data_IF_255370245302
#
_entry.id   IF_255370245302
#
_cell.length_a   1.000
_cell.length_b   1.000
_cell.length_c   1.000
_cell.angle_alpha   90.00
_cell.angle_beta   90.00
_cell.angle_gamma   90.00
#
_symmetry.space_group_name_H-M   'P 1'
#
loop_
_entity.id
_entity.type
_entity.pdbx_description
1 polymer ?
#
# COMPACT_ATOMS: atom_id res chain seq x y z
N UNK A 1 -5.70 41.03 62.70
CA UNK A 1 -5.11 40.33 62.13
C UNK A 1 -3.91 41.23 61.20
N UNK A 2 -2.92 41.58 61.21
CA UNK A 2 -2.02 42.33 60.26
C UNK A 2 -1.19 40.89 59.32
N UNK A 3 -1.34 41.52 58.06
CA UNK A 3 -0.87 40.62 56.88
C UNK A 3 0.66 41.12 57.11
N UNK A 4 1.24 39.72 57.63
CA UNK A 4 2.46 40.13 56.90
C UNK A 4 3.05 39.90 55.51
N UNK A 5 3.87 41.08 55.15
CA UNK A 5 4.13 41.26 53.65
C UNK A 5 5.46 40.57 54.36
N UNK A 6 5.73 39.16 53.71
CA UNK A 6 7.37 39.03 53.63
C UNK A 6 7.83 39.60 52.33
N UNK A 7 9.66 40.30 52.92
CA UNK A 7 10.46 40.73 52.15
C UNK A 7 10.79 39.93 50.55
N UNK A 8 9.95 40.63 49.62
CA UNK A 8 10.03 39.79 48.15
C UNK A 8 11.51 40.29 47.37
N UNK A 9 12.25 39.05 47.57
CA UNK A 9 13.95 39.15 47.78
C UNK A 9 13.76 39.57 45.96
N UNK A 10 13.83 41.23 45.18
CA UNK A 10 13.78 41.22 43.72
C UNK A 10 14.99 40.68 43.08
N UNK A 11 16.58 40.35 43.69
CA UNK A 11 17.14 40.22 43.08
C UNK A 11 17.10 38.48 42.65
N UNK A 12 16.37 37.75 43.61
CA UNK A 12 16.41 36.53 42.85
C UNK A 12 15.33 36.27 42.04
N UNK A 13 14.48 37.08 41.93
CA UNK A 13 13.14 37.23 40.99
C UNK A 13 13.67 37.71 39.82
N UNK A 14 14.64 38.90 39.49
CA UNK A 14 15.65 39.04 38.27
C UNK A 14 15.94 37.91 38.10
N UNK A 15 17.15 37.63 38.94
CA UNK A 15 17.83 36.22 38.04
C UNK A 15 16.76 35.00 37.39
N UNK A 16 15.66 34.85 38.10
CA UNK A 16 14.95 33.65 37.91
C UNK A 16 14.29 34.54 36.55
N UNK A 17 13.64 35.25 36.26
CA UNK A 17 12.95 35.91 35.30
C UNK A 17 14.18 36.47 33.67
N UNK A 18 15.64 36.43 34.05
CA UNK A 18 16.57 36.25 33.30
C UNK A 18 16.77 34.63 32.90
N UNK A 19 16.91 33.87 33.66
CA UNK A 19 16.97 32.58 33.18
C UNK A 19 15.76 32.57 32.59
N UNK A 20 14.79 32.26 32.82
CA UNK A 20 13.55 32.07 31.74
C UNK A 20 13.56 32.59 30.28
N UNK A 21 13.54 34.13 30.41
CA UNK A 21 14.08 34.61 29.08
C UNK A 21 15.01 34.10 28.25
N UNK A 22 16.27 33.85 28.99
CA UNK A 22 17.00 33.41 28.27
C UNK A 22 17.27 31.52 27.51
N UNK A 23 16.21 31.14 28.31
CA UNK A 23 15.47 30.04 27.84
C UNK A 23 14.73 30.35 26.62
N UNK A 24 13.74 30.89 26.34
CA UNK A 24 12.60 31.66 25.16
C UNK A 24 13.59 31.55 24.07
N UNK A 25 14.58 32.69 24.53
CA UNK A 25 15.40 33.21 23.81
C UNK A 25 16.68 31.82 22.72
N UNK A 26 16.44 30.70 23.25
CA UNK A 26 17.52 29.87 23.19
C UNK A 26 16.46 28.46 22.41
N UNK A 27 15.61 28.76 22.56
CA UNK A 27 14.38 27.72 21.76
C UNK A 27 13.92 28.75 20.53
N UNK A 28 13.47 29.51 20.55
CA UNK A 28 13.19 30.58 19.80
C UNK A 28 14.35 30.41 19.04
N UNK A 29 15.60 30.50 18.83
CA UNK A 29 16.88 30.50 18.08
C UNK A 29 16.75 28.97 17.33
N UNK A 30 16.91 28.37 18.20
CA UNK A 30 16.83 26.65 17.50
C UNK A 30 15.58 26.24 16.95
N UNK A 31 14.26 27.05 17.51
CA UNK A 31 13.18 26.69 16.53
C UNK A 31 12.94 27.24 15.25
N UNK A 32 13.25 28.84 15.48
CA UNK A 32 12.46 30.00 14.34
C UNK A 32 13.70 30.39 13.38
N UNK A 33 15.27 29.98 13.73
CA UNK A 33 16.46 30.52 12.75
C UNK A 33 16.31 29.10 11.88
N UNK A 34 15.56 28.86 11.15
CA UNK A 34 16.02 27.66 10.07
C UNK A 34 16.86 28.42 9.07
N UNK A 35 18.00 28.26 8.81
CA UNK A 35 18.75 28.67 8.23
C UNK A 35 17.88 28.33 6.52
N UNK A 36 17.46 29.46 5.78
CA UNK A 36 17.12 29.69 4.49
C UNK A 36 18.26 29.04 3.50
N UNK A 37 18.09 27.86 3.01
CA UNK A 37 18.34 27.48 1.98
C UNK A 37 17.14 27.96 1.13
N UNK A 38 18.37 29.18 -0.03
CA UNK A 38 17.96 29.62 -1.16
C UNK A 38 17.72 28.42 -2.02
N UNK A 39 16.82 28.69 -2.66
CA UNK A 39 16.65 27.38 -3.72
C UNK A 39 17.37 28.02 -4.74
N UNK A 40 18.73 27.23 -5.11
CA UNK A 40 19.32 26.63 -6.59
C UNK A 40 18.02 26.20 -7.40
N UNK A 41 17.67 26.99 -8.03
CA UNK A 41 16.72 26.38 -8.95
C UNK A 41 17.92 25.81 -10.34
N UNK A 42 17.80 24.44 -10.43
CA UNK A 42 18.30 23.59 -10.70
C UNK A 42 17.40 22.10 -10.81
N UNK A 43 16.42 22.31 -10.23
CA UNK A 43 15.33 21.02 -10.49
C UNK A 43 15.33 20.60 -12.21
N UNK A 44 16.16 19.82 -12.54
CA UNK A 44 16.02 19.11 -13.94
C UNK A 44 14.49 18.42 -13.34
N UNK A 45 13.48 19.03 -13.99
CA UNK A 45 12.14 18.23 -14.28
C UNK A 45 12.71 17.00 -15.32
N UNK A 46 13.26 15.69 -14.72
CA UNK A 46 13.18 14.77 -15.45
C UNK A 46 11.33 14.26 -16.08
N UNK A 47 10.94 14.59 -16.91
CA UNK A 47 10.04 14.31 -17.88
C UNK A 47 10.13 12.86 -18.23
N UNK A 48 9.07 12.17 -17.29
CA UNK A 48 9.25 10.56 -18.03
C UNK A 48 8.86 10.93 -19.64
N UNK A 49 9.29 10.55 -20.68
CA UNK A 49 9.12 9.83 -21.73
C UNK A 49 8.64 10.81 -23.04
N UNK A 50 9.86 12.04 -22.98
CA UNK A 50 10.37 12.74 -24.54
C UNK A 50 11.24 11.69 -25.40
N UNK A 51 10.97 11.21 -26.27
CA UNK A 51 11.40 10.43 -27.20
C UNK A 51 12.22 11.44 -28.11
N UNK A 52 13.55 11.17 -28.42
CA UNK A 52 14.24 12.07 -29.18
C UNK A 52 13.43 11.85 -30.57
N UNK A 53 13.23 13.10 -31.08
CA UNK A 53 13.44 13.30 -32.80
C UNK A 53 14.04 13.75 -33.20
N UNK A 54 14.87 12.47 -33.94
CA UNK A 54 16.78 13.03 -34.94
C UNK A 54 15.62 13.29 -35.88
N UNK A 55 16.15 14.06 -36.89
CA UNK A 55 16.16 14.85 -37.71
C UNK A 55 16.36 13.82 -38.95
N UNK A 56 15.75 14.24 -40.18
CA UNK A 56 15.60 13.37 -41.08
C UNK A 56 16.72 13.86 -42.11
N UNK A 57 17.57 12.45 -42.78
CA UNK A 57 18.81 13.08 -43.45
C UNK A 57 18.30 12.34 -45.18
N UNK A 58 18.08 12.94 -45.90
CA UNK A 58 17.93 12.69 -47.50
C UNK A 58 18.96 11.50 -47.25
N UNK A 59 19.06 10.34 -48.27
CA UNK A 59 19.75 9.53 -48.81
C UNK A 59 18.93 9.11 -50.07
N UNK A 60 19.35 9.91 -51.09
CA UNK A 60 19.71 9.68 -52.69
C UNK A 60 19.69 7.72 -52.94
N UNK A 61 18.91 7.58 -53.95
CA UNK A 61 18.70 6.47 -54.75
C UNK A 61 20.55 5.47 -55.13
N UNK A 62 20.26 4.00 -54.88
CA UNK A 62 21.21 3.36 -55.53
C UNK A 62 20.40 1.99 -55.31
N UNK A 63 20.02 1.38 -56.60
CA UNK A 63 19.36 -0.14 -57.37
C UNK A 63 20.73 -0.84 -57.19
N UNK A 64 20.04 -2.00 -56.31
CA UNK A 64 21.09 -3.73 -56.42
C UNK A 64 19.64 -4.51 -56.29
N UNK A 65 19.54 -5.64 -57.48
CA UNK A 65 19.29 -6.86 -56.67
C UNK A 65 19.90 -8.01 -55.87
N UNK A 66 19.71 -8.56 -54.65
CA UNK A 66 20.04 -9.90 -54.94
C UNK A 66 19.19 -10.74 -53.79
N UNK A 67 18.64 -11.52 -54.11
CA UNK A 67 17.67 -12.85 -53.86
C UNK A 67 18.39 -13.75 -52.31
N UNK A 68 17.86 -13.35 -51.14
CA UNK A 68 17.95 -14.86 -50.96
C UNK A 68 17.17 -14.81 -49.32
N UNK A 69 16.31 -15.91 -49.44
CA UNK A 69 14.88 -15.84 -48.40
C UNK A 69 16.30 -16.47 -47.51
N UNK A 70 15.63 -15.68 -45.99
CA UNK A 70 15.20 -16.24 -44.69
C UNK A 70 14.38 -15.22 -44.02
N UNK A 71 13.08 -15.66 -43.69
CA UNK A 71 12.27 -14.63 -43.48
C UNK A 71 11.68 -15.17 -41.99
N UNK A 72 12.51 -14.21 -41.15
CA UNK A 72 12.50 -13.89 -39.58
C UNK A 72 11.25 -13.53 -39.57
N UNK A 73 10.42 -14.31 -38.93
CA UNK A 73 8.99 -13.42 -38.54
C UNK A 73 9.44 -13.04 -37.08
N UNK A 74 10.08 -11.74 -37.60
CA UNK A 74 9.87 -10.72 -36.45
C UNK A 74 8.20 -10.58 -36.09
N UNK A 75 7.83 -10.72 -35.35
CA UNK A 75 6.63 -10.52 -34.93
C UNK A 75 6.80 -9.04 -33.98
N UNK A 76 6.52 -7.72 -34.25
CA UNK A 76 6.24 -6.39 -34.03
C UNK A 76 6.03 -6.80 -32.82
N UNK A 77 7.06 -6.38 -31.64
CA UNK A 77 6.65 -6.37 -30.68
C UNK A 77 6.43 -5.09 -29.89
N UNK A 78 4.96 -5.33 -30.24
CA UNK A 78 3.92 -3.80 -29.88
C UNK A 78 4.69 -3.08 -28.75
N UNK A 79 5.03 -1.96 -28.74
CA UNK A 79 5.81 -1.21 -27.81
C UNK A 79 4.62 -0.99 -26.84
N UNK A 80 4.65 -1.72 -25.44
CA UNK A 80 3.37 -1.67 -24.67
C UNK A 80 3.63 -0.27 -24.50
N UNK A 81 2.05 0.89 -24.45
CA UNK A 81 2.17 2.00 -24.33
C UNK A 81 2.08 2.20 -22.89
N UNK A 82 2.41 2.77 -22.13
CA UNK A 82 2.19 3.24 -20.42
C UNK A 82 1.90 4.20 -20.95
N UNK A 83 0.58 4.57 -20.25
CA UNK A 83 -0.63 5.60 -20.54
C UNK A 83 -0.74 5.80 -18.86
N UNK A 84 -0.99 6.86 -18.55
CA UNK A 84 -0.82 7.84 -17.39
C UNK A 84 -2.84 7.53 -17.07
N UNK A 85 -3.52 6.51 -16.06
CA UNK A 85 -4.54 6.69 -15.76
C UNK A 85 -5.67 7.37 -14.97
N UNK A 86 -4.69 8.46 -13.79
CA UNK A 86 -5.18 9.45 -13.19
C UNK A 86 -4.21 10.38 -12.61
N UNK A 87 -4.29 11.64 -12.81
CA UNK A 87 -4.24 13.13 -12.83
C UNK A 87 -3.56 13.29 -11.38
N UNK A 88 -4.47 13.10 -10.36
CA UNK A 88 -3.77 13.03 -8.83
C UNK A 88 -3.52 12.08 -8.09
N UNK A 89 -2.63 12.13 -6.93
CA UNK A 89 -2.87 10.91 -5.96
C UNK A 89 -3.86 10.03 -5.73
N UNK A 90 -3.09 8.85 -5.85
CA UNK A 90 -4.61 7.15 -6.00
C UNK A 90 -4.09 6.74 -4.39
N UNK A 91 -4.94 6.94 -3.63
CA UNK A 91 -5.31 5.74 -2.23
C UNK A 91 -4.96 4.35 -2.52
N UNK A 92 -5.52 4.36 -3.62
CA UNK A 92 -5.73 2.50 -3.62
C UNK A 92 -6.30 2.34 -4.92
N UNK A 93 -6.01 0.87 -5.73
CA UNK A 93 -6.59 0.77 -6.99
C UNK A 93 -6.83 -0.64 -6.97
N UNK A 94 -7.63 -1.34 -7.93
CA UNK A 94 -7.83 -2.64 -8.28
C UNK A 94 -8.24 -2.57 -9.63
N UNK A 95 -8.07 -4.13 -10.09
CA UNK A 95 -8.57 -4.22 -11.56
C UNK A 95 -10.42 -5.20 -11.08
N UNK A 96 -10.75 -5.14 -12.27
CA UNK A 96 -12.36 -5.93 -12.09
C UNK A 96 -12.78 -6.09 -13.18
N UNK A 97 -13.71 -6.88 -13.61
CA UNK A 97 -14.12 -6.98 -14.75
C UNK A 97 -15.84 -6.36 -14.80
N UNK A 98 -15.88 -6.06 -15.94
CA UNK A 98 -17.15 -4.95 -16.06
C UNK A 98 -18.03 -6.28 -16.86
N UNK A 99 -19.68 -6.15 -16.72
CA UNK A 99 -20.33 -7.04 -17.33
C UNK A 99 -20.23 -7.55 -18.54
N UNK A 100 -19.51 -7.17 -19.80
CA UNK A 100 -18.69 -7.91 -20.51
C UNK A 100 -17.66 -8.48 -20.08
N UNK A 101 -17.21 -9.75 -20.32
CA UNK A 101 -16.54 -10.56 -20.05
C UNK A 101 -15.04 -9.91 -20.38
N UNK A 102 -14.83 -9.14 -21.84
CA UNK A 102 -13.98 -8.67 -22.61
C UNK A 102 -13.45 -7.14 -22.06
N UNK A 103 -14.06 -6.45 -20.66
CA UNK A 103 -13.74 -5.27 -19.90
C UNK A 103 -12.89 -5.19 -19.11
N UNK A 104 -11.85 -4.81 -18.91
CA UNK A 104 -11.34 -4.54 -17.68
C UNK A 104 -11.15 -3.39 -16.95
N UNK A 105 -11.72 -3.25 -16.05
CA UNK A 105 -11.68 -1.38 -15.34
C UNK A 105 -10.62 -1.46 -14.08
N UNK A 106 -10.01 -0.71 -14.40
CA UNK A 106 -9.10 0.00 -13.26
C UNK A 106 -10.44 1.33 -12.10
N UNK A 107 -10.34 0.03 -10.98
CA UNK A 107 -11.30 0.95 -9.89
C UNK A 107 -10.04 1.77 -8.96
N UNK A 108 -10.40 2.72 -8.79
CA UNK A 108 -9.27 3.41 -7.91
C UNK A 108 -9.95 4.66 -7.22
N UNK A 109 -9.35 5.03 -5.85
CA UNK A 109 -9.67 6.25 -4.78
C UNK A 109 -8.87 7.29 -5.12
N UNK A 110 -9.43 8.04 -5.44
CA UNK A 110 -8.64 9.69 -5.18
C UNK A 110 -8.02 9.91 -3.71
N UNK A 111 -6.81 9.96 -3.65
CA UNK A 111 -6.56 10.95 -2.09
C UNK A 111 -7.23 12.11 -1.93
N UNK A 112 -7.28 13.14 -2.93
CA UNK A 112 -8.06 14.18 -2.35
C UNK A 112 -8.94 14.22 -1.50
N UNK A 113 -10.46 13.23 -2.73
CA UNK A 113 -11.94 13.33 -1.51
C UNK A 113 -12.25 11.97 -1.72
N UNK A 114 -11.12 11.25 -1.82
CA UNK A 114 -12.25 9.73 -1.45
C UNK A 114 -12.88 9.14 -2.55
N UNK A 115 -12.93 10.06 -3.80
CA UNK A 115 -13.82 9.57 -4.86
C UNK A 115 -13.81 8.39 -5.19
N UNK A 116 -14.41 6.98 -5.76
CA UNK A 116 -13.92 5.97 -6.04
C UNK A 116 -14.43 6.11 -7.76
N UNK A 117 -13.56 5.75 -8.53
CA UNK A 117 -13.71 6.31 -10.40
C UNK A 117 -13.13 4.77 -10.39
N UNK A 118 -13.66 4.73 -11.71
CA UNK A 118 -14.01 3.38 -12.88
C UNK A 118 -13.64 3.50 -13.94
N UNK A 119 -12.78 3.15 -14.57
CA UNK A 119 -12.09 3.37 -15.75
C UNK A 119 -11.64 2.16 -16.75
N UNK A 120 -12.22 2.02 -17.83
CA UNK A 120 -12.38 0.83 -18.92
C UNK A 120 -10.88 1.25 -19.66
N UNK A 121 -10.15 0.34 -19.00
CA UNK A 121 -9.02 0.14 -19.57
C UNK A 121 -8.15 -0.50 -21.22
N UNK A 122 -9.31 -0.91 -21.35
CA UNK A 122 -9.22 -1.86 -22.52
C UNK A 122 -9.35 -1.35 -24.26
N UNK A 123 -10.25 0.14 -23.35
CA UNK A 123 -11.22 0.83 -24.43
C UNK A 123 -10.62 2.44 -24.84
N UNK A 124 -10.04 2.74 -26.26
CA UNK A 124 -9.34 4.07 -26.49
C UNK A 124 -10.01 4.92 -25.98
N UNK A 125 -9.54 6.37 -25.63
CA UNK A 125 -10.45 7.39 -24.97
C UNK A 125 -11.35 7.70 -24.26
N UNK A 126 -11.52 6.02 -23.32
CA UNK A 126 -12.46 6.03 -21.97
C UNK A 126 -11.99 7.18 -21.37
N UNK A 127 -13.05 7.81 -20.32
CA UNK A 127 -13.18 8.53 -19.72
C UNK A 127 -13.30 7.87 -18.05
N UNK A 128 -12.39 8.41 -17.08
CA UNK A 128 -13.16 7.82 -16.01
C UNK A 128 -14.47 8.20 -15.50
N UNK A 129 -15.24 7.35 -15.14
CA UNK A 129 -16.51 7.39 -14.46
C UNK A 129 -16.22 7.37 -12.60
N UNK A 130 -17.22 8.11 -11.96
CA UNK A 130 -17.77 7.96 -10.74
C UNK A 130 -18.78 6.57 -10.66
N UNK A 131 -18.00 5.58 -9.70
CA UNK A 131 -18.74 5.06 -8.94
C UNK A 131 -18.93 4.87 -7.57
N UNK A 132 -18.86 5.96 -6.82
CA UNK A 132 -19.21 6.56 -5.85
C UNK A 132 -19.13 7.83 -5.99
N UNK A 133 -19.98 9.04 -5.34
CA UNK A 133 -19.60 10.29 -5.04
C UNK A 133 -19.73 10.17 -3.73
N UNK A 134 -19.27 9.59 -2.57
CA UNK A 134 -19.16 9.79 -1.04
C UNK A 134 -17.55 10.68 -1.05
N UNK A 135 -17.88 10.97 -0.37
CA UNK A 135 -16.37 12.20 -0.33
C UNK A 135 -15.84 11.64 0.97
N UNK A 136 -14.66 11.55 0.95
CA UNK A 136 -13.64 10.89 1.90
C UNK A 136 -12.52 11.30 1.75
N UNK A 137 -12.23 12.79 2.39
CA UNK A 137 -10.92 13.41 1.93
C UNK A 137 -9.59 13.24 3.25
N UNK A 138 -8.44 12.95 2.46
CA UNK A 138 -7.61 12.47 3.23
C UNK A 138 -7.26 10.94 3.05
N UNK A 139 -8.09 9.85 2.07
CA UNK A 139 -8.01 8.73 2.16
C UNK A 139 -6.57 8.46 1.87
N UNK A 140 -5.67 7.31 2.53
CA UNK A 140 -4.49 6.95 2.49
C UNK A 140 -4.16 5.82 2.27
N UNK A 141 -5.26 4.91 2.35
CA UNK A 141 -4.93 3.28 2.24
C UNK A 141 -6.39 2.72 1.96
N UNK A 142 -6.54 1.77 0.99
CA UNK A 142 -7.76 1.04 0.62
C UNK A 142 -7.38 -0.61 0.81
N UNK A 143 -8.29 -1.04 1.39
CA UNK A 143 -8.38 -2.75 1.31
C UNK A 143 -9.56 -2.96 0.08
N UNK A 144 -9.29 -3.75 -1.13
CA UNK A 144 -10.78 -3.81 -1.37
C UNK A 144 -11.09 -5.49 -1.33
N UNK A 145 -12.39 -5.57 -1.37
CA UNK A 145 -13.34 -6.28 -0.79
C UNK A 145 -13.70 -7.38 -2.69
N UNK A 146 -12.94 -8.21 -3.19
CA UNK A 146 -12.88 -8.57 -4.11
C UNK A 146 -14.12 -10.22 -4.26
N UNK A 147 -14.73 -10.04 -5.08
CA UNK A 147 -15.84 -11.21 -5.10
C UNK A 147 -15.63 -11.75 -6.59
N UNK A 148 -16.07 -13.33 -6.63
CA UNK A 148 -16.26 -13.69 -7.99
C UNK A 148 -17.58 -13.77 -8.22
N UNK A 149 -18.20 -13.19 -9.13
CA UNK A 149 -19.83 -12.92 -9.52
C UNK A 149 -19.87 -13.20 -10.94
N UNK A 150 -20.59 -14.67 -11.13
CA UNK A 150 -20.47 -15.27 -12.27
C UNK A 150 -19.20 -15.80 -13.72
N UNK A 151 -18.24 -15.66 -12.69
CA UNK A 151 -17.13 -16.19 -13.09
C UNK A 151 -16.21 -14.57 -13.48
N UNK A 152 -16.79 -13.52 -12.90
CA UNK A 152 -15.83 -12.55 -13.32
C UNK A 152 -15.35 -12.14 -11.33
N UNK A 153 -14.42 -11.37 -11.30
CA UNK A 153 -14.23 -10.45 -10.49
C UNK A 153 -14.44 -9.06 -10.19
N UNK A 154 -15.17 -9.01 -9.41
CA UNK A 154 -16.10 -7.80 -9.20
C UNK A 154 -15.35 -6.96 -7.91
N UNK A 155 -15.04 -5.66 -7.64
CA UNK A 155 -14.63 -5.27 -6.62
C UNK A 155 -16.17 -4.48 -5.81
N UNK A 156 -16.14 -5.90 -5.08
CA UNK A 156 -17.82 -5.53 -4.53
C UNK A 156 -17.61 -4.60 -3.27
N UNK A 157 -17.00 -4.82 -2.38
CA UNK A 157 -16.58 -3.45 -1.77
C UNK A 157 -15.42 -2.77 -1.74
N UNK A 158 -15.02 -1.91 -0.13
CA UNK A 158 -13.49 -1.37 0.39
C UNK A 158 -13.75 -0.96 1.54
N UNK A 159 -12.24 -1.25 1.94
CA UNK A 159 -12.49 -0.22 2.99
C UNK A 159 -11.27 0.75 3.04
N UNK A 160 -11.50 1.80 3.28
CA UNK A 160 -11.11 3.18 3.37
C UNK A 160 -10.30 3.58 4.61
N UNK A 161 -8.78 4.26 4.63
CA UNK A 161 -8.80 4.33 5.90
C UNK A 161 -8.14 5.88 5.57
N UNK A 162 -8.28 6.92 6.26
CA UNK A 162 -8.44 8.89 5.98
C UNK A 162 -8.20 9.21 7.33
N UNK A 163 -7.31 10.51 7.58
CA UNK A 163 -6.98 10.85 8.41
C UNK A 163 -8.36 11.98 9.03
N UNK A 164 -8.48 12.05 10.08
CA UNK A 164 -10.13 12.81 10.33
C UNK A 164 -8.87 13.67 11.52
N UNK A 165 -8.94 15.17 11.32
CA UNK A 165 -8.64 15.91 12.62
C UNK A 165 -7.59 14.56 13.70
N UNK A 166 -6.17 14.55 12.70
CA UNK A 166 -5.47 13.91 13.41
C UNK A 166 -5.00 12.34 13.84
N UNK A 167 -6.66 11.54 14.23
CA UNK A 167 -6.70 10.07 14.08
C UNK A 167 -6.96 9.33 13.30
N UNK A 168 -5.95 8.17 12.96
CA UNK A 168 -6.82 7.62 11.65
C UNK A 168 -8.42 6.69 11.84
N UNK A 169 -9.19 7.08 10.77
CA UNK A 169 -10.26 6.46 10.78
C UNK A 169 -10.78 5.34 9.83
N UNK A 170 -11.97 4.63 9.95
CA UNK A 170 -11.72 3.48 8.67
C UNK A 170 -13.38 3.69 8.48
N UNK A 171 -13.55 3.21 7.08
CA UNK A 171 -14.89 3.06 6.64
C UNK A 171 -15.20 1.86 5.85
N UNK A 172 -16.27 1.32 6.03
CA UNK A 172 -16.54 0.06 4.87
C UNK A 172 -17.18 0.62 3.97
N UNK A 173 -16.87 0.33 2.19
CA UNK A 173 -17.90 1.30 1.59
C UNK A 173 -18.24 -0.38 0.48
N UNK A 174 -19.93 -0.41 0.43
CA UNK A 174 -20.48 -1.39 0.03
C UNK A 174 -21.05 -0.97 -1.38
N UNK A 175 -20.42 -1.33 -2.63
CA UNK A 175 -20.31 -1.24 -4.01
C UNK A 175 -22.09 -1.51 -4.39
N UNK A 176 -22.89 -0.76 -4.84
CA UNK A 176 -24.45 -1.45 -5.72
C UNK A 176 -23.73 -2.81 -6.97
N UNK A 177 -24.30 -4.28 -6.44
CA UNK A 177 -24.33 -4.41 -7.94
C UNK A 177 -24.68 -4.07 -9.51
N UNK A 178 -23.61 -4.12 -10.25
CA UNK A 178 -24.71 -3.86 -11.56
C UNK A 178 -25.90 -4.41 -11.87
N UNK A 179 -27.38 -4.14 -11.80
CA UNK A 179 -27.95 -4.86 -12.16
C UNK A 179 -27.91 -5.36 -13.64
N UNK A 180 -28.22 -6.97 -14.19
CA UNK A 180 -28.30 -7.32 -14.79
C UNK A 180 -29.48 -7.20 -16.05
N UNK A 181 -30.35 -6.92 -15.61
CA UNK A 181 -31.94 -5.78 -16.45
C UNK A 181 -31.16 -4.63 -16.46
N UNK A 182 -31.29 -4.19 -17.69
CA UNK A 182 -30.40 -3.02 -18.56
C UNK A 182 -31.77 -1.90 -18.18
N UNK A 183 -32.08 -1.15 -17.02
CA UNK A 183 -33.00 -1.12 -16.08
C UNK A 183 -31.85 0.71 -16.28
N UNK A 184 -32.67 1.57 -16.36
CA UNK A 184 -32.31 2.89 -17.22
C UNK A 184 -32.17 4.11 -15.09
N UNK A 185 -32.59 3.01 -14.49
CA UNK A 185 -32.16 3.59 -13.17
C UNK A 185 -31.13 4.09 -12.26
N UNK A 186 -30.83 5.03 -11.70
CA UNK A 186 -29.57 5.40 -11.40
C UNK A 186 -28.91 4.28 -10.29
N UNK A 187 -27.48 3.86 -10.20
CA UNK A 187 -27.12 3.12 -9.52
C UNK A 187 -27.55 3.59 -8.18
N UNK A 188 -27.87 2.22 -7.41
CA UNK A 188 -27.94 2.68 -6.12
C UNK A 188 -26.87 2.98 -5.48
N UNK A 189 -26.78 3.78 -4.64
CA UNK A 189 -26.32 4.53 -3.56
C UNK A 189 -25.14 3.77 -3.22
N UNK A 190 -23.71 4.07 -2.55
CA UNK A 190 -22.75 2.78 -1.83
C UNK A 190 -23.27 3.50 -0.58
N UNK A 191 -23.08 2.14 -0.03
CA UNK A 191 -23.56 2.10 1.90
C UNK A 191 -22.22 2.13 2.36
N UNK A 192 -22.45 3.15 3.35
CA UNK A 192 -21.05 3.22 4.11
C UNK A 192 -21.21 3.00 5.50
N UNK A 193 -20.57 1.82 6.39
CA UNK A 193 -20.61 1.52 7.43
C UNK A 193 -19.31 2.12 8.20
N UNK A 194 -18.97 2.47 9.06
CA UNK A 194 -17.97 3.44 10.21
C UNK A 194 -17.39 2.17 10.81
N UNK A 195 -16.09 1.62 10.69
CA UNK A 195 -15.59 0.72 11.31
C UNK A 195 -15.03 1.32 12.85
N UNK A 196 -14.80 0.79 14.29
CA UNK A 196 -14.23 1.06 15.45
C UNK A 196 -13.23 2.29 15.19
N UNK A 197 -12.78 3.23 15.74
CA UNK A 197 -11.87 3.60 16.21
C UNK A 197 -10.28 3.10 16.06
N UNK A 198 -9.19 3.40 16.38
CA UNK A 198 -8.17 3.17 16.20
C UNK A 198 -7.86 1.97 15.52
N UNK A 199 -8.14 0.91 14.31
CA UNK A 199 -8.06 0.07 13.32
C UNK A 199 -6.26 0.37 13.12
N UNK A 200 -5.27 -0.56 13.49
CA UNK A 200 -3.83 -0.57 12.86
C UNK A 200 -3.90 -1.54 12.28
N UNK A 201 -4.89 -2.56 11.87
CA UNK A 201 -4.63 -3.47 10.55
C UNK A 201 -6.03 -3.57 9.64
N UNK A 202 -6.32 -3.79 8.86
CA UNK A 202 -7.67 -4.06 8.18
C UNK A 202 -7.04 -5.34 6.96
N UNK A 203 -7.74 -6.14 6.58
CA UNK A 203 -7.46 -7.22 5.71
C UNK A 203 -9.19 -7.97 4.99
N UNK A 204 -8.95 -8.11 3.93
CA UNK A 204 -10.48 -8.85 2.84
C UNK A 204 -10.17 -10.15 3.02
N UNK A 205 -11.24 -11.12 3.24
CA UNK A 205 -10.92 -12.32 2.92
C UNK A 205 -10.69 -13.29 1.43
N UNK A 206 -10.23 -13.71 1.09
CA UNK A 206 -10.04 -13.83 -0.53
C UNK A 206 -11.12 -14.22 -1.27
N UNK A 207 -12.41 -14.87 -0.59
CA UNK A 207 -13.92 -14.61 -1.40
C UNK A 207 -14.43 -13.31 -0.96
N UNK A 208 -14.10 -12.44 -0.34
CA UNK A 208 -14.71 -10.85 -0.25
C UNK A 208 -15.82 -10.60 0.19
N UNK A 209 -15.87 -11.87 1.14
CA UNK A 209 -17.50 -11.75 1.87
C UNK A 209 -17.05 -11.26 3.76
N UNK A 210 -16.13 -11.75 4.15
CA UNK A 210 -15.31 -10.97 5.79
C UNK A 210 -14.72 -9.60 5.11
N UNK A 211 -14.29 -8.79 6.24
CA UNK A 211 -13.08 -7.95 6.83
C UNK A 211 -12.32 -9.03 8.25
N UNK A 212 -11.03 -9.16 8.34
CA UNK A 212 -10.63 -8.76 9.47
C UNK A 212 -9.88 -7.23 10.04
N UNK A 213 -9.70 -7.23 11.04
CA UNK A 213 -9.12 -5.62 11.42
C UNK A 213 -8.87 -6.18 12.98
N UNK A 214 -7.84 -5.20 13.32
CA UNK A 214 -7.03 -5.30 14.71
C UNK A 214 -7.66 -3.68 15.61
N UNK A 215 -7.69 -3.51 16.41
CA UNK A 215 -8.43 -3.24 17.30
C UNK A 215 -6.91 -2.82 18.44
N UNK A 216 -5.84 -1.71 18.39
CA UNK A 216 -4.59 -1.79 19.52
C UNK A 216 -5.63 -1.41 21.30
N UNK A 217 -4.82 -2.30 21.80
CA UNK A 217 -5.45 -2.49 23.28
C UNK A 217 -4.27 -1.86 24.09
N UNK A 218 -4.58 -1.87 25.29
CA UNK A 218 -3.49 -1.54 26.40
C UNK A 218 -2.21 -2.67 26.68
N UNK A 219 -2.99 -4.02 26.29
CA UNK A 219 -2.26 -5.30 26.82
C UNK A 219 -1.64 -5.72 24.77
N UNK A 220 -1.48 -5.04 23.98
CA UNK A 220 -1.56 -5.02 22.47
C UNK A 220 -2.44 -4.99 21.41
N UNK A 221 -2.83 -5.99 20.61
CA UNK A 221 -3.94 -5.72 19.26
C UNK A 221 -4.86 -7.14 19.60
N UNK A 222 -6.45 -6.95 19.57
CA UNK A 222 -7.72 -7.83 19.55
C UNK A 222 -7.79 -8.00 17.97
N UNK A 223 -7.50 -9.03 17.46
CA UNK A 223 -8.15 -9.59 16.09
C UNK A 223 -9.59 -9.41 16.16
N UNK A 224 -10.35 -9.02 15.39
CA UNK A 224 -11.77 -9.12 14.84
C UNK A 224 -12.00 -10.06 14.01
N UNK A 225 -13.24 -10.37 13.52
CA UNK A 225 -13.31 -11.29 12.34
C UNK A 225 -14.89 -10.57 11.82
N UNK A 226 -15.05 -9.79 10.97
CA UNK A 226 -16.45 -9.25 10.72
C UNK A 226 -17.01 -9.88 9.21
N UNK A 227 -18.47 -9.35 9.12
CA UNK A 227 -18.88 -9.24 7.33
C UNK A 227 -18.42 -7.93 6.47
N UNK A 228 -18.33 -8.06 5.47
CA UNK A 228 -17.36 -7.45 4.46
C UNK A 228 -17.95 -5.90 4.69
N UNK A 229 -19.19 -5.74 5.19
CA UNK A 229 -20.01 -4.79 4.90
C UNK A 229 -19.26 -3.61 6.43
N UNK A 230 -18.36 -4.60 6.90
CA UNK A 230 -18.19 -4.83 8.62
C UNK A 230 -18.94 -4.32 9.86
N UNK A 231 -20.51 -5.32 9.34
CA UNK A 231 -20.77 -5.66 10.41
C UNK A 231 -20.91 -7.00 11.06
N UNK A 232 -21.52 -7.33 12.42
CA UNK A 232 -21.33 -8.44 13.26
C UNK A 232 -19.86 -8.76 13.54
N UNK A 233 -19.03 -7.92 14.24
CA UNK A 233 -18.01 -8.41 14.24
C UNK A 233 -17.76 -9.05 15.03
N UNK A 234 -16.89 -10.50 15.68
CA UNK A 234 -16.63 -11.08 16.34
C UNK A 234 -14.97 -10.88 16.44
N UNK A 235 -14.67 -11.12 17.68
CA UNK A 235 -13.61 -11.35 18.60
C UNK A 235 -12.73 -12.55 17.74
N UNK A 236 -11.47 -13.24 17.29
CA UNK A 236 -11.01 -14.16 17.03
C UNK A 236 -9.73 -14.57 17.64
N UNK A 237 -8.86 -13.53 17.82
CA UNK A 237 -7.93 -13.94 18.26
C UNK A 237 -7.11 -12.37 19.36
N UNK A 238 -6.20 -12.58 20.11
CA UNK A 238 -5.46 -11.52 20.50
C UNK A 238 -3.97 -11.86 20.20
N UNK A 239 -3.04 -10.86 19.96
CA UNK A 239 -1.93 -10.74 20.53
C UNK A 239 -1.08 -9.83 21.11
N UNK A 240 -0.31 -10.02 22.33
CA UNK A 240 0.47 -9.20 23.08
C UNK A 240 1.36 -8.11 22.02
N UNK A 241 1.04 -7.59 21.11
CA UNK A 241 1.98 -6.53 20.57
C UNK A 241 0.77 -5.24 19.68
N UNK A 242 1.03 -4.72 19.57
CA UNK A 242 0.66 -3.20 19.17
C UNK A 242 0.98 -2.96 17.97
N UNK A 243 1.98 -3.44 17.17
CA UNK A 243 2.38 -2.67 16.18
C UNK A 243 2.81 -4.00 15.09
N UNK A 244 1.40 -4.09 14.50
CA UNK A 244 1.14 -5.45 13.36
C UNK A 244 0.71 -5.21 12.11
N UNK A 245 1.22 -5.69 11.41
CA UNK A 245 0.14 -5.47 10.06
C UNK A 245 -0.12 -6.95 9.89
N UNK A 246 -1.26 -7.26 9.02
CA UNK A 246 -2.45 -8.18 8.98
C UNK A 246 -2.43 -8.11 7.14
N UNK A 247 -2.51 -9.47 6.85
CA UNK A 247 -3.13 -10.03 5.99
C UNK A 247 -3.82 -11.35 5.99
N UNK A 248 -4.53 -11.65 4.37
CA UNK A 248 -6.01 -12.78 4.34
C UNK A 248 -5.40 -13.48 3.33
N UNK A 249 -4.88 -14.57 3.31
CA UNK A 249 -3.83 -14.81 1.85
C UNK A 249 -4.99 -16.21 1.48
N UNK A 250 -5.30 -17.26 2.51
CA UNK A 250 -6.62 -18.02 2.34
C UNK A 250 -7.47 -18.15 3.36
N UNK A 251 -8.47 -19.11 2.35
CA UNK A 251 -9.79 -18.88 3.85
C UNK A 251 -10.05 -19.56 5.27
N UNK A 252 -8.37 -20.46 5.52
CA UNK A 252 -8.05 -20.90 6.72
C UNK A 252 -7.19 -20.02 7.50
N UNK A 253 -6.40 -18.97 6.77
CA UNK A 253 -5.43 -18.27 7.34
C UNK A 253 -5.32 -16.74 7.25
N UNK A 254 -5.09 -16.11 8.40
CA UNK A 254 -4.74 -15.11 8.69
C UNK A 254 -2.86 -14.68 8.66
N UNK A 255 -2.52 -13.74 8.19
CA UNK A 255 -1.18 -13.93 8.35
C UNK A 255 -0.64 -13.00 9.26
N UNK A 256 -0.30 -12.17 10.55
CA UNK A 256 0.15 -11.61 10.94
C UNK A 256 1.37 -11.15 11.75
N UNK A 257 1.95 -10.16 11.10
CA UNK A 257 3.82 -10.02 10.98
C UNK A 257 3.93 -8.62 11.85
N UNK A 258 4.73 -8.61 12.78
CA UNK A 258 5.35 -7.68 13.42
C UNK A 258 5.81 -6.36 12.05
N UNK A 259 5.40 -4.98 12.70
CA UNK A 259 6.00 -4.45 11.79
C UNK A 259 7.33 -4.15 11.74
N UNK A 260 7.66 -4.10 10.41
CA UNK A 260 9.31 -3.99 10.62
C UNK A 260 10.35 -3.05 10.71
N UNK A 261 11.18 -3.06 11.74
CA UNK A 261 11.96 -2.13 11.76
C UNK A 261 13.84 -2.52 11.84
N UNK A 262 14.46 -2.26 10.90
CA UNK A 262 15.84 -2.45 10.87
C UNK A 262 16.44 -3.21 11.63
N UNK A 263 17.18 -4.34 11.72
CA UNK A 263 17.54 -4.73 13.09
C UNK A 263 17.34 -4.71 14.22
N UNK A 264 15.79 -5.10 14.23
CA UNK A 264 14.83 -5.17 15.16
C UNK A 264 13.94 -6.38 15.00
N UNK A 265 14.20 -7.23 16.21
CA UNK A 265 13.74 -9.09 15.49
C UNK A 265 11.97 -8.81 15.47
N UNK A 266 11.88 -9.42 14.59
CA UNK A 266 10.26 -9.12 13.83
C UNK A 266 9.91 -10.92 14.30
N UNK A 267 8.22 -10.98 13.82
CA UNK A 267 7.80 -11.73 14.15
C UNK A 267 6.83 -12.08 12.94
N UNK A 268 6.43 -13.45 12.84
CA UNK A 268 4.80 -13.50 11.51
C UNK A 268 4.34 -14.86 12.43
N UNK A 269 2.82 -14.90 12.49
CA UNK A 269 1.78 -15.75 12.71
C UNK A 269 1.14 -16.20 12.23
N UNK A 270 0.46 -17.17 11.96
CA UNK A 270 -0.45 -17.47 11.26
C UNK A 270 -1.55 -17.62 12.23
N UNK A 271 -3.22 -17.50 12.08
CA UNK A 271 -4.11 -17.03 12.60
C UNK A 271 -5.01 -17.88 11.99
N UNK A 272 -5.70 -18.92 12.77
CA UNK A 272 -6.92 -19.74 12.00
C UNK A 272 -8.17 -19.40 11.66
N UNK A 273 -8.55 -19.23 10.89
CA UNK A 273 -9.47 -18.11 11.07
C UNK A 273 -11.11 -18.76 11.56
N UNK A 274 -10.98 -20.07 11.76
CA UNK A 274 -12.25 -20.74 12.42
C UNK A 274 -12.12 -20.56 13.69
N UNK A 275 -10.44 -20.68 14.63
CA UNK A 275 -10.47 -21.39 15.76
C UNK A 275 -9.43 -20.15 16.89
N UNK A 276 -9.37 -19.30 16.04
CA UNK A 276 -8.49 -17.91 16.45
C UNK A 276 -7.21 -18.79 17.13
N UNK A 277 -6.42 -20.02 16.46
CA UNK A 277 -5.62 -20.44 17.43
C UNK A 277 -4.58 -19.95 16.50
N UNK A 278 -3.33 -19.35 17.44
CA UNK A 278 -1.93 -18.67 16.49
C UNK A 278 -0.93 -19.32 17.29
N UNK A 279 -0.08 -19.67 15.57
CA UNK A 279 1.33 -20.11 15.21
C UNK A 279 2.15 -19.29 14.85
N UNK A 280 3.22 -19.09 15.52
CA UNK A 280 4.96 -19.03 14.93
C UNK A 280 4.97 -19.44 13.66
N UNK A 281 5.44 -18.78 12.50
CA UNK A 281 5.64 -18.86 11.18
C UNK A 281 6.81 -18.54 11.34
N UNK A 282 7.81 -17.25 11.29
CA UNK A 282 8.69 -16.99 10.75
C UNK A 282 9.12 -16.10 11.89
N UNK A 283 10.85 -16.31 11.92
CA UNK A 283 11.43 -14.94 13.30
C UNK A 283 12.67 -14.77 11.86
N UNK A 284 12.62 -13.04 12.14
CA UNK A 284 13.63 -12.87 11.37
C UNK A 284 14.03 -11.13 11.88
N UNK A 285 15.29 -10.97 11.73
CA UNK A 285 15.63 -9.05 11.99
C UNK A 285 14.83 -8.62 11.13
N UNK A 286 14.17 -7.17 11.03
CA UNK A 286 13.31 -6.45 10.24
C UNK A 286 12.73 -6.96 9.75
N UNK A 287 11.62 -8.02 9.87
CA UNK A 287 10.97 -9.05 9.32
C UNK A 287 9.68 -8.52 8.24
N UNK A 288 9.94 -8.34 6.75
CA UNK A 288 8.64 -8.21 6.59
C UNK A 288 8.09 -9.14 5.39
N UNK A 289 7.14 -9.62 5.20
CA UNK A 289 6.34 -10.93 4.24
C UNK A 289 4.93 -10.75 4.39
N UNK A 290 4.77 -11.40 3.21
CA UNK A 290 3.28 -11.67 2.90
C UNK A 290 3.54 -13.06 1.74
N UNK A 291 2.24 -13.70 2.22
CA UNK A 291 1.89 -15.00 1.58
C UNK A 291 1.36 -15.36 0.19
N UNK A 292 0.98 -16.27 -0.20
CA UNK A 292 0.49 -16.71 -1.43
C UNK A 292 -0.84 -16.95 -1.11
N UNK A 293 -1.92 -16.97 -2.20
CA UNK A 293 -3.34 -17.05 -2.25
C UNK A 293 -3.42 -18.59 -1.33
N UNK A 294 -2.81 -19.48 -1.82
CA UNK A 294 -2.88 -20.87 -0.93
C UNK A 294 -2.60 -20.88 0.52
N UNK A 295 -1.67 -20.27 1.08
CA UNK A 295 -0.79 -20.45 2.13
C UNK A 295 0.43 -21.32 2.14
N UNK A 296 1.04 -21.51 1.12
CA UNK A 296 1.96 -22.86 0.63
C UNK A 296 3.34 -22.05 0.81
N UNK A 297 3.41 -20.70 0.50
CA UNK A 297 4.66 -19.94 0.35
C UNK A 297 4.55 -18.92 0.96
N UNK A 298 5.59 -18.30 1.73
CA UNK A 298 5.44 -16.84 2.15
C UNK A 298 6.85 -16.13 1.95
N UNK A 299 6.73 -15.09 0.78
CA UNK A 299 8.16 -14.52 0.68
C UNK A 299 8.19 -13.71 2.15
N UNK A 300 9.53 -13.29 2.48
CA UNK A 300 10.18 -12.61 3.74
C UNK A 300 11.14 -12.05 3.39
N UNK A 301 11.65 -10.96 3.96
CA UNK A 301 13.03 -10.40 3.87
C UNK A 301 13.07 -10.48 5.53
N UNK A 302 14.55 -10.56 5.49
CA UNK A 302 15.47 -10.16 6.43
C UNK A 302 16.04 -9.27 6.52
N UNK A 303 16.37 -7.89 7.24
CA UNK A 303 16.99 -6.74 7.65
C UNK A 303 17.33 -6.36 8.32
N UNK A 304 19.16 -6.86 8.35
CA UNK A 304 20.19 -6.33 9.52
C UNK A 304 20.67 -5.25 9.24
N UNK A 305 21.65 -4.71 10.67
CA UNK A 305 22.11 -3.13 9.86
C UNK A 305 23.36 -3.89 9.08
N UNK A 306 23.59 -4.17 8.24
CA UNK A 306 24.67 -4.71 7.54
C UNK A 306 24.14 -5.19 6.30
N UNK A 307 22.96 -6.03 5.85
CA UNK A 307 22.43 -6.65 5.11
C UNK A 307 20.92 -6.57 5.20
N UNK A 308 20.67 -7.28 3.95
CA UNK A 308 18.99 -7.15 3.89
C UNK A 308 19.21 -8.72 2.82
N UNK A 309 18.63 -9.53 3.11
CA UNK A 309 18.44 -10.60 2.01
C UNK A 309 16.83 -11.32 2.26
N UNK A 310 16.45 -11.70 1.04
CA UNK A 310 14.59 -11.71 0.99
C UNK A 310 14.53 -13.27 0.30
N UNK A 311 13.59 -14.09 1.57
CA UNK A 311 13.50 -15.68 1.02
C UNK A 311 11.86 -16.03 0.66
N UNK A 312 12.04 -17.52 0.53
CA UNK A 312 10.50 -18.08 0.33
C UNK A 312 10.58 -18.98 1.33
N UNK A 313 9.69 -18.92 1.50
CA UNK A 313 9.99 -19.90 2.86
C UNK A 313 8.51 -21.44 2.87
N UNK A 314 8.69 -22.19 2.81
CA UNK A 314 7.65 -22.85 1.88
C UNK A 314 6.97 -23.54 3.48
N UNK A 315 5.50 -23.51 3.89
CA UNK A 315 5.07 -23.58 4.81
C UNK A 315 4.64 -25.22 5.22
N UNK A 316 4.60 -26.30 4.48
CA UNK A 316 4.61 -27.55 4.87
C UNK A 316 5.97 -27.72 4.90
N UNK A 317 7.16 -27.84 4.52
CA UNK A 317 8.38 -28.53 4.91
C UNK A 317 9.00 -27.69 5.84
N UNK A 318 8.60 -26.52 6.08
CA UNK A 318 9.13 -25.21 7.13
C UNK A 318 10.77 -25.22 6.12
N UNK A 319 10.85 -25.14 4.89
CA UNK A 319 12.37 -24.56 4.14
C UNK A 319 12.09 -23.89 4.50
N UNK A 320 13.55 -22.94 4.27
CA UNK A 320 13.63 -21.17 3.52
C UNK A 320 14.49 -21.63 2.34
N UNK A 321 14.25 -20.92 0.91
CA UNK A 321 15.26 -20.46 0.34
C UNK A 321 15.59 -19.43 -0.40
N UNK A 322 16.69 -18.77 -0.74
CA UNK A 322 17.12 -17.66 -0.72
C UNK A 322 16.48 -16.96 -1.99
N UNK A 323 15.70 -15.69 -2.50
CA UNK A 323 15.25 -15.12 -3.63
C UNK A 323 16.67 -14.82 -4.46
N UNK A 324 17.10 -14.80 -5.55
CA UNK A 324 18.10 -14.20 -6.37
C UNK A 324 18.19 -12.56 -6.47
N UNK A 325 17.10 -11.84 -6.22
CA UNK A 325 16.75 -10.93 -6.00
C UNK A 325 16.30 -9.99 -4.27
N UNK A 326 16.44 -9.08 -4.08
CA UNK A 326 16.00 -8.74 -3.16
C UNK A 326 14.93 -7.31 -3.09
N UNK A 327 13.73 -7.78 -3.18
CA UNK A 327 12.70 -6.94 -3.35
C UNK A 327 12.23 -6.77 -1.92
N UNK A 328 11.23 -5.74 -1.65
CA UNK A 328 10.47 -5.64 -0.62
C UNK A 328 9.42 -6.50 -0.44
N UNK A 329 9.14 -7.32 0.17
CA UNK A 329 7.72 -8.02 0.35
C UNK A 329 6.49 -7.19 -0.04
N UNK A 330 6.41 -6.06 0.28
CA UNK A 330 5.50 -5.35 0.44
C UNK A 330 4.92 -4.83 -0.77
N UNK A 331 6.12 -4.46 -2.26
CA UNK A 331 5.77 -4.05 -2.97
C UNK A 331 6.01 -5.20 -4.12
N UNK A 332 5.45 -6.53 -3.51
CA UNK A 332 5.22 -7.39 -4.63
C UNK A 332 3.79 -7.84 -4.31
N UNK A 333 3.44 -8.57 -5.57
CA UNK A 333 2.04 -9.05 -5.64
C UNK A 333 1.87 -10.35 -6.25
N UNK A 334 1.58 -11.43 -5.76
CA UNK A 334 1.13 -12.76 -6.43
C UNK A 334 -0.27 -12.65 -7.43
N UNK A 335 0.38 -13.34 -8.12
CA UNK A 335 -0.78 -13.52 -9.67
C UNK A 335 -1.76 -14.00 -9.08
N UNK A 336 -3.03 -13.92 -9.66
CA UNK A 336 -4.38 -14.85 -9.05
C UNK A 336 -4.52 -15.81 -10.27
N UNK A 337 -3.94 -15.79 -11.31
CA UNK A 337 -3.65 -16.41 -12.67
C UNK A 337 -3.25 -18.09 -12.57
N UNK A 338 -2.08 -17.78 -12.19
CA UNK A 338 -1.13 -18.85 -11.97
C UNK A 338 -0.12 -18.97 -10.57
N UNK A 339 -0.31 -19.97 -10.46
CA UNK A 339 0.09 -20.55 -8.73
C UNK A 339 1.67 -20.34 -8.79
N UNK A 340 2.22 -19.72 -7.84
CA UNK A 340 3.86 -19.76 -7.68
C UNK A 340 4.34 -18.15 -8.48
N UNK A 341 3.81 -17.89 -9.43
CA UNK A 341 4.25 -16.47 -10.10
C UNK A 341 3.82 -15.33 -9.06
N UNK A 342 4.80 -14.76 -9.09
CA UNK A 342 4.98 -13.16 -8.27
C UNK A 342 5.47 -12.16 -8.88
N UNK A 343 5.23 -10.87 -9.45
CA UNK A 343 5.74 -9.40 -9.65
C UNK A 343 5.76 -8.86 -8.35
N UNK A 344 7.27 -8.42 -8.53
CA UNK A 344 7.67 -7.67 -7.58
C UNK A 344 8.20 -6.48 -8.06
N UNK A 345 7.66 -4.96 -7.21
CA UNK A 345 8.95 -4.04 -7.91
C UNK A 345 9.96 -3.84 -6.88
N UNK A 346 11.50 -3.71 -7.83
CA UNK A 346 12.49 -3.69 -6.98
C UNK A 346 13.23 -2.61 -7.44
N UNK A 347 13.91 -1.86 -6.47
CA UNK A 347 14.82 -0.78 -6.67
C UNK A 347 15.54 -1.18 -7.22
N UNK A 348 16.01 0.19 -8.21
CA UNK A 348 17.21 -0.04 -9.65
C UNK A 348 18.35 -0.14 -8.99
N UNK A 349 18.71 0.85 -8.39
CA UNK A 349 19.98 1.55 -7.74
C UNK A 349 20.27 1.84 -6.27
N UNK A 350 18.71 1.10 -4.87
CA UNK A 350 18.99 1.05 -3.94
C UNK A 350 19.25 0.06 -3.08
N UNK A 351 20.77 -0.02 -2.55
CA UNK A 351 21.10 -1.69 -1.66
C UNK A 351 20.87 -1.43 -0.33
N UNK A 352 21.20 -0.01 0.62
CA UNK A 352 21.25 0.15 1.54
C UNK A 352 20.70 -0.66 2.50
N UNK A 353 20.97 -1.41 3.85
CA UNK A 353 19.70 -1.77 4.37
C UNK A 353 18.51 -1.41 5.20
N UNK A 354 18.71 0.22 5.32
CA UNK A 354 18.24 1.21 5.99
C UNK A 354 17.10 1.46 5.14
N UNK A 355 16.82 1.21 3.39
CA UNK A 355 15.73 1.41 2.80
C UNK A 355 14.49 1.41 3.00
N UNK A 356 14.03 0.12 3.81
CA UNK A 356 13.15 -0.36 3.85
C UNK A 356 12.40 0.69 5.17
N UNK A 357 13.29 0.92 6.25
CA UNK A 357 12.69 1.80 7.03
C UNK A 357 12.16 3.15 6.13
N UNK A 358 13.75 3.89 5.27
CA UNK A 358 13.43 5.10 4.80
C UNK A 358 11.88 5.49 4.35
N UNK A 359 11.72 3.97 3.27
CA UNK A 359 10.44 4.20 2.74
C UNK A 359 9.17 3.50 3.20
N UNK A 360 9.11 3.04 4.65
CA UNK A 360 8.39 2.65 4.96
C UNK A 360 7.58 4.29 6.25
N UNK A 361 8.74 5.16 6.02
CA UNK A 361 9.13 6.50 6.55
C UNK A 361 8.21 7.59 5.35
N UNK A 362 8.49 7.00 4.09
CA UNK A 362 8.10 8.20 3.09
C UNK A 362 9.39 8.71 2.66
N UNK A 363 10.72 8.75 3.22
CA UNK A 363 11.48 8.93 3.17
C UNK A 363 13.06 9.00 2.22
N UNK A 364 12.70 7.47 1.80
CA UNK A 364 12.96 7.44 0.26
C UNK A 364 12.41 6.79 -0.68
N UNK A 365 12.59 7.23 -1.83
CA UNK A 365 11.49 6.96 -3.22
C UNK A 365 12.74 6.54 -4.06
N UNK A 366 12.67 5.32 -5.06
CA UNK A 366 13.89 4.47 -5.91
C UNK A 366 12.86 4.40 -7.34
N UNK A 367 13.66 4.43 -8.28
CA UNK A 367 12.96 4.05 -9.58
C UNK A 367 13.09 2.40 -9.23
N UNK A 368 11.98 1.88 -9.85
CA UNK A 368 11.85 0.45 -9.37
C UNK A 368 11.77 -0.23 -11.33
N UNK A 369 12.38 -1.50 -10.87
CA UNK A 369 12.24 -2.25 -12.15
C UNK A 369 11.38 -3.26 -11.87
N UNK A 370 10.24 -3.87 -12.60
CA UNK A 370 9.64 -5.03 -12.01
C UNK A 370 9.93 -6.44 -12.54
N UNK A 371 10.31 -6.89 -11.55
CA UNK A 371 11.04 -8.29 -11.43
C UNK A 371 9.88 -9.86 -11.66
N UNK A 372 10.15 -10.63 -12.50
CA UNK A 372 8.48 -11.41 -12.46
C UNK A 372 9.55 -12.82 -11.94
N UNK A 373 8.99 -13.70 -10.50
CA UNK A 373 9.15 -14.70 -10.08
C UNK A 373 7.88 -15.70 -10.37
N UNK A 374 9.19 -17.31 -10.67
CA UNK A 374 8.20 -18.18 -10.85
C UNK A 374 8.76 -19.35 -9.88
#
# INVERSE_FOLDING_TARGET
MPIIMQNLNWKRIAEIAGGVLFVVLLVWFFFFRSPGLEPTDTAQQQTFGQGDTTTGVNATNGQDQDTNSAQTIQSPISKQKVFKISDGPVAGATFMQDGRPTTTIARFVMQQNGHVLDLAIDSPGSVARAASNTTIPGAHQVVWEKKIVASRQVAAGAVLQYIDNGPVKSVALTFPQASTTGSTTLPAPVRIQFLPDNLTGVAASPDGFSLAYLVTTAAGSDGYVARADGTNPKKLFSLPLSQINISWPSASVILATSKSAMGVPGIAFSINTTSGAISPVLYAMGLTAIADPGYTQVVYQSATTQNRLTYTHDTKSNLDRPLSFDPIPEKCIWSALEAGMMFCATPISYTAPEYVDLWHQGAASAADSIVIYD
#
